data_IF_964822251435
#
_entry.id   IF_964822251435
#
_cell.length_a   1.000
_cell.length_b   1.000
_cell.length_c   1.000
_cell.angle_alpha   90.00
_cell.angle_beta   90.00
_cell.angle_gamma   90.00
#
_symmetry.space_group_name_H-M   'P 1'
#
loop_
_entity.id
_entity.type
_entity.pdbx_description
1 polymer ?
#
# COMPACT_ATOMS: atom_id res chain seq x y z
N UNK A 1 11.92 -9.82 8.47
CA UNK A 1 12.22 -9.52 6.81
C UNK A 1 11.75 -8.81 5.91
N UNK A 2 10.43 -9.03 5.45
CA UNK A 2 9.96 -8.30 4.39
C UNK A 2 9.38 -7.02 4.99
N UNK A 3 9.40 -6.38 5.99
CA UNK A 3 8.39 -5.04 6.28
C UNK A 3 10.30 -4.57 6.17
N UNK A 4 11.47 -4.74 6.51
CA UNK A 4 12.51 -4.00 6.78
C UNK A 4 12.93 -3.55 4.87
N UNK A 5 12.36 -4.89 4.33
CA UNK A 5 12.68 -4.45 2.89
C UNK A 5 11.95 -3.82 2.14
N UNK A 6 11.00 -3.78 2.20
CA UNK A 6 10.02 -2.66 2.00
C UNK A 6 10.01 -1.30 2.08
N UNK A 7 10.16 -1.28 3.75
CA UNK A 7 10.81 0.17 4.02
C UNK A 7 11.92 0.80 3.38
N UNK A 8 13.04 0.10 3.02
CA UNK A 8 14.38 0.20 3.18
C UNK A 8 14.44 0.27 0.99
N UNK A 9 13.51 -0.11 0.65
CA UNK A 9 12.93 0.15 -0.83
C UNK A 9 11.92 1.59 -0.98
N UNK A 10 11.50 2.18 0.31
CA UNK A 10 10.61 3.29 0.13
C UNK A 10 11.34 4.47 -0.33
N UNK A 11 11.73 5.31 -1.17
CA UNK A 11 12.88 6.09 -1.47
C UNK A 11 11.83 7.36 -1.06
N UNK A 12 10.52 8.07 -0.80
CA UNK A 12 10.07 8.63 -0.38
C UNK A 12 9.58 8.89 1.38
N UNK A 13 10.22 7.40 1.93
CA UNK A 13 10.34 7.70 3.28
C UNK A 13 11.81 7.86 3.67
N UNK A 14 12.30 7.04 2.89
CA UNK A 14 14.03 7.39 3.57
C UNK A 14 14.64 8.71 3.12
N UNK A 15 14.98 9.22 4.29
CA UNK A 15 15.45 10.36 4.21
C UNK A 15 16.87 10.17 3.42
N UNK A 16 18.08 9.21 3.84
CA UNK A 16 19.25 9.44 3.60
C UNK A 16 18.96 8.35 2.32
N UNK A 17 19.88 8.43 1.36
CA UNK A 17 19.58 7.44 -0.29
C UNK A 17 20.61 6.86 0.06
N UNK A 18 21.53 6.64 0.96
CA UNK A 18 22.56 6.05 0.76
C UNK A 18 21.85 4.21 1.76
N UNK A 19 21.06 4.19 2.48
CA UNK A 19 20.19 3.61 3.03
C UNK A 19 18.74 2.88 2.10
N UNK A 20 19.03 3.32 1.08
CA UNK A 20 17.64 2.69 -0.01
C UNK A 20 18.66 1.39 -0.51
N UNK A 21 18.02 0.14 -0.10
CA UNK A 21 17.92 -0.86 -1.05
C UNK A 21 18.00 -1.22 -2.52
N UNK A 22 16.99 -0.41 -3.18
CA UNK A 22 17.13 -0.25 -4.23
C UNK A 22 16.77 1.27 -4.87
N UNK A 23 17.10 1.67 -5.58
CA UNK A 23 16.96 2.63 -6.62
C UNK A 23 17.11 2.70 -8.03
N UNK A 24 16.67 3.88 -8.81
CA UNK A 24 16.60 3.71 -9.72
C UNK A 24 16.03 5.03 -10.56
N UNK A 25 16.17 5.32 -11.59
CA UNK A 25 15.50 6.36 -12.44
C UNK A 25 14.51 6.12 -13.44
N UNK A 26 13.26 6.96 -13.93
CA UNK A 26 12.37 5.97 -14.83
C UNK A 26 13.43 6.37 -16.18
N UNK A 27 12.97 5.28 -16.37
CA UNK A 27 13.26 4.66 -18.40
C UNK A 27 14.81 4.19 -18.20
N UNK A 28 15.33 4.06 -17.29
CA UNK A 28 16.50 2.98 -16.74
C UNK A 28 16.44 1.54 -16.50
N UNK A 29 17.17 0.53 -16.63
CA UNK A 29 17.13 -0.57 -16.55
C UNK A 29 17.28 -0.86 -15.04
N UNK A 30 17.67 -0.05 -13.92
CA UNK A 30 17.57 -0.14 -13.06
C UNK A 30 16.34 -0.12 -12.31
N UNK A 31 15.68 0.95 -12.91
CA UNK A 31 14.38 1.85 -12.34
C UNK A 31 13.61 0.41 -12.64
N UNK A 32 13.50 -0.28 -13.75
CA UNK A 32 12.34 -1.50 -13.89
C UNK A 32 12.88 -3.04 -13.17
N UNK A 33 14.08 -3.05 -12.72
CA UNK A 33 14.38 -3.88 -12.01
C UNK A 33 13.78 -3.62 -10.33
N UNK A 34 14.23 -2.59 -9.81
CA UNK A 34 13.74 -1.94 -9.13
C UNK A 34 12.20 -2.25 -8.33
N UNK A 35 11.30 -1.61 -9.63
CA UNK A 35 10.07 -1.82 -9.99
C UNK A 35 9.59 -3.33 -9.64
N UNK A 36 10.42 -3.79 -10.32
CA UNK A 36 9.57 -5.44 -10.75
C UNK A 36 9.87 -6.12 -8.96
N UNK A 37 11.44 -5.72 -8.41
CA UNK A 37 11.40 -6.44 -7.20
C UNK A 37 10.65 -6.14 -6.41
N UNK A 38 10.22 -4.65 -5.97
CA UNK A 38 9.10 -4.21 -5.42
C UNK A 38 7.84 -5.22 -5.17
N UNK A 39 7.73 -5.21 -6.39
CA UNK A 39 6.30 -5.48 -7.20
C UNK A 39 6.30 -7.14 -6.43
N UNK A 40 7.11 -7.64 -7.21
CA UNK A 40 7.86 -9.38 -6.38
C UNK A 40 7.29 -9.52 -5.04
N UNK A 41 8.29 -8.59 -4.36
CA UNK A 41 8.17 -8.40 -2.45
C UNK A 41 6.62 -8.40 -2.45
N UNK A 42 6.05 -7.50 -3.05
CA UNK A 42 4.17 -7.17 -2.28
C UNK A 42 3.63 -8.46 -2.57
N UNK A 43 3.83 -8.84 -3.50
CA UNK A 43 3.42 -10.45 -4.80
C UNK A 43 3.20 -11.48 -3.26
N UNK A 44 4.65 -11.90 -2.91
CA UNK A 44 5.15 -12.73 -2.23
C UNK A 44 4.67 -12.72 -0.18
N UNK A 45 4.63 -10.91 -0.46
CA UNK A 45 3.80 -10.90 0.64
C UNK A 45 1.90 -11.30 1.00
N UNK A 46 1.59 -10.84 -0.04
CA UNK A 46 0.04 -11.78 -0.50
C UNK A 46 0.11 -12.98 -0.47
N UNK A 47 0.98 -13.25 -1.00
CA UNK A 47 0.80 -14.86 -1.05
C UNK A 47 0.91 -15.71 0.43
N UNK A 48 2.22 -15.17 1.02
CA UNK A 48 2.10 -15.82 2.47
C UNK A 48 0.55 -15.48 3.26
N UNK A 49 -0.09 -14.49 3.10
CA UNK A 49 -1.03 -14.05 3.67
C UNK A 49 -2.12 -14.89 3.21
N UNK A 50 -2.28 -16.22 2.50
CA UNK A 50 -3.11 -16.96 2.39
C UNK A 50 -2.88 -18.36 3.55
N UNK A 51 -1.52 -18.22 4.27
CA UNK A 51 -1.37 -19.40 5.08
C UNK A 51 -1.38 -19.15 6.49
N UNK A 52 -2.32 -18.85 6.89
CA UNK A 52 -2.34 -18.25 8.59
C UNK A 52 -1.80 -18.79 9.52
N UNK A 53 -1.38 -20.46 9.27
CA UNK A 53 -0.25 -20.69 10.14
C UNK A 53 1.20 -20.23 10.22
N UNK A 54 1.42 -19.69 8.86
CA UNK A 54 2.66 -18.77 8.63
C UNK A 54 2.31 -17.48 8.68
N UNK A 55 1.34 -16.80 8.77
CA UNK A 55 0.85 -15.62 8.31
C UNK A 55 0.02 -15.02 9.88
N UNK A 56 0.64 -15.02 10.67
CA UNK A 56 0.37 -14.52 12.27
C UNK A 56 -0.23 -13.10 12.24
N UNK A 57 -1.39 -12.81 13.25
CA UNK A 57 -1.53 -11.29 13.36
C UNK A 57 -0.17 -10.19 13.44
N UNK A 58 0.70 -10.78 14.48
CA UNK A 58 1.79 -9.77 14.29
C UNK A 58 2.72 -9.61 13.41
N UNK A 59 3.00 -10.91 12.43
CA UNK A 59 3.46 -10.48 11.15
C UNK A 59 2.59 -9.66 10.53
N UNK A 60 1.36 -9.61 10.19
CA UNK A 60 0.46 -8.74 9.63
C UNK A 60 0.42 -7.21 10.09
N UNK A 61 0.46 -6.76 10.98
CA UNK A 61 0.44 -5.87 11.91
C UNK A 61 1.78 -4.93 11.68
N UNK A 62 3.10 -5.61 11.86
CA UNK A 62 4.15 -5.39 11.20
C UNK A 62 4.36 -5.02 9.38
N UNK A 63 3.60 -5.27 8.81
CA UNK A 63 3.58 -5.05 7.21
C UNK A 63 2.67 -4.53 7.10
N UNK A 64 1.46 -3.99 7.17
CA UNK A 64 0.59 -3.01 6.45
C UNK A 64 1.04 -1.45 6.67
N UNK A 65 2.37 -1.29 7.41
CA UNK A 65 2.75 -0.26 7.32
C UNK A 65 3.39 0.13 6.10
N UNK A 66 4.19 -0.99 6.23
CA UNK A 66 5.30 -1.06 5.29
C UNK A 66 4.57 -0.98 3.75
N UNK A 67 3.35 -1.63 3.52
CA UNK A 67 2.61 -1.74 2.15
C UNK A 67 1.80 -0.54 1.78
N UNK A 68 1.59 0.03 3.35
CA UNK A 68 0.29 1.35 2.94
C UNK A 68 1.77 2.33 2.67
N UNK A 69 2.80 2.45 3.05
CA UNK A 69 3.57 3.13 2.53
C UNK A 69 4.04 3.44 1.13
N UNK A 70 3.88 2.40 0.85
CA UNK A 70 4.27 2.25 -0.69
C UNK A 70 3.25 2.92 -1.74
N UNK A 71 2.23 3.10 -1.09
CA UNK A 71 1.62 4.24 -1.80
C UNK A 71 1.61 6.03 -2.14
N UNK A 72 3.06 5.98 -1.27
CA UNK A 72 3.77 7.23 -1.15
C UNK A 72 4.89 6.91 -1.68
N UNK A 73 5.31 6.11 -2.05
CA UNK A 73 6.64 5.56 -2.77
C UNK A 73 6.61 5.98 -4.26
N UNK A 74 6.90 7.02 -4.76
CA UNK A 74 6.43 8.07 -5.89
C UNK A 74 7.79 8.32 -7.01
N UNK A 75 9.29 8.20 -5.86
CA UNK A 75 10.65 8.29 -6.55
C UNK A 75 11.18 7.03 -7.45
N UNK A 76 10.37 5.58 -7.23
CA UNK A 76 10.32 4.45 -7.80
C UNK A 76 9.14 4.39 -9.04
N UNK A 77 10.08 4.11 -10.33
CA UNK A 77 8.76 4.41 -11.59
C UNK A 77 7.70 3.06 -10.93
N UNK A 78 6.94 2.84 -12.35
CA UNK A 78 6.06 1.89 -11.52
C UNK A 78 4.91 1.54 -11.17
N UNK A 79 4.93 3.09 -9.76
CA UNK A 79 4.07 3.18 -8.78
C UNK A 79 2.61 2.93 -9.47
N UNK A 80 1.46 3.62 -9.98
CA UNK A 80 0.70 3.23 -10.01
C UNK A 80 0.08 1.86 -10.76
N UNK A 81 1.17 1.21 -11.85
CA UNK A 81 0.86 -0.57 -12.10
C UNK A 81 1.05 -1.37 -10.54
N UNK A 82 1.55 -0.81 -9.18
CA UNK A 82 2.14 -1.70 -8.47
C UNK A 82 0.77 -1.27 -7.36
N UNK A 83 0.20 -0.15 -7.58
CA UNK A 83 -1.18 -0.32 -6.50
C UNK A 83 -1.69 -1.48 -7.03
N UNK A 84 -2.48 -2.21 -7.93
CA UNK A 84 -3.31 -3.53 -7.93
C UNK A 84 -2.65 -4.51 -7.04
N UNK A 85 -1.19 -4.71 -7.35
CA UNK A 85 -0.77 -5.66 -6.57
C UNK A 85 -0.61 -5.45 -5.10
N UNK A 86 -0.57 -4.03 -4.27
CA UNK A 86 -1.20 -3.75 -2.77
C UNK A 86 -2.30 -3.78 -2.43
N UNK A 87 -3.46 -3.62 -3.47
CA UNK A 87 -4.62 -3.82 -2.81
C UNK A 87 -5.16 -5.39 -3.05
N UNK A 88 -4.31 -6.06 -3.85
CA UNK A 88 -4.29 -7.57 -3.97
C UNK A 88 -3.65 -7.81 -2.24
N UNK A 89 -2.67 -7.95 -2.50
CA UNK A 89 -2.17 -8.28 -1.26
C UNK A 89 -2.36 -7.75 0.48
N UNK A 90 -2.99 -6.48 0.21
CA UNK A 90 -3.87 -5.54 1.47
C UNK A 90 -4.93 -6.28 1.53
N UNK A 91 -5.97 -6.91 0.54
CA UNK A 91 -6.89 -7.34 0.88
C UNK A 91 -6.67 -9.04 1.36
N UNK A 92 -5.91 -9.76 0.92
CA UNK A 92 -5.32 -10.64 1.80
C UNK A 92 -4.92 -11.01 3.06
N UNK A 93 -4.11 -9.96 3.17
CA UNK A 93 -3.62 -9.76 4.64
C UNK A 93 -5.24 -9.14 5.56
N UNK A 94 -6.08 -8.50 5.36
CA UNK A 94 -7.36 -8.46 6.22
C UNK A 94 -8.29 -9.53 5.72
N UNK A 95 -8.55 -10.77 4.68
CA UNK A 95 -9.21 -11.45 4.90
C UNK A 95 -8.59 -12.52 5.87
N UNK A 96 -7.13 -12.68 5.79
CA UNK A 96 -6.50 -13.71 6.91
C UNK A 96 -7.30 -13.24 8.42
N UNK A 97 -6.80 -11.67 8.55
CA UNK A 97 -6.82 -11.05 10.38
C UNK A 97 -7.93 -10.20 9.52
N UNK A 98 -9.41 -10.39 9.48
CA UNK A 98 -10.54 -9.43 9.32
C UNK A 98 -10.49 -8.40 10.17
N UNK A 99 -10.04 -8.37 11.92
CA UNK A 99 -9.96 -7.63 12.94
C UNK A 99 -9.01 -6.39 12.26
N UNK A 100 -7.80 -6.74 11.11
CA UNK A 100 -7.18 -5.57 11.02
C UNK A 100 -7.67 -4.76 9.62
N UNK A 101 -8.65 -5.20 8.86
CA UNK A 101 -9.15 -4.41 7.75
C UNK A 101 -9.43 -2.89 7.77
N UNK A 102 -10.24 -2.41 9.32
CA UNK A 102 -10.17 -1.24 9.73
C UNK A 102 -9.23 0.25 9.86
N UNK A 103 -8.14 -1.14 10.34
CA UNK A 103 -6.70 -0.33 10.21
C UNK A 103 -5.80 -0.30 9.16
N UNK A 104 -6.14 -1.28 7.91
CA UNK A 104 -5.99 -1.03 6.89
C UNK A 104 -6.02 -0.19 5.99
N UNK A 105 -7.35 0.02 5.94
CA UNK A 105 -8.33 1.18 5.32
C UNK A 105 -8.34 2.65 6.02
N UNK A 106 -8.17 2.77 7.27
CA UNK A 106 -7.79 4.21 7.82
C UNK A 106 -6.46 4.54 6.83
N UNK A 107 -5.49 3.60 7.23
CA UNK A 107 -3.97 3.87 6.73
C UNK A 107 -3.71 4.37 5.29
N UNK A 108 -4.78 3.70 4.24
CA UNK A 108 -4.99 3.92 2.83
C UNK A 108 -5.55 5.24 2.62
N UNK A 109 -6.60 5.50 3.42
CA UNK A 109 -7.61 6.30 3.27
C UNK A 109 -6.58 8.14 4.38
N UNK A 110 -6.07 7.56 5.31
CA UNK A 110 -5.25 8.67 5.55
C UNK A 110 -3.86 9.71 4.17
N UNK A 111 -3.80 8.12 3.29
CA UNK A 111 -2.82 9.21 2.03
C UNK A 111 -3.58 9.64 1.27
N UNK A 112 -5.31 10.09 1.21
CA UNK A 112 -5.83 10.79 0.21
C UNK A 112 -5.26 12.28 1.15
N UNK A 113 -5.11 12.61 2.03
CA UNK A 113 -4.97 13.91 2.44
C UNK A 113 -3.30 14.06 2.16
N UNK A 114 -2.86 13.47 1.17
CA UNK A 114 -1.33 14.10 1.08
C UNK A 114 -1.22 15.25 0.15
N UNK A 115 -0.62 16.13 0.45
CA UNK A 115 -0.77 17.57 -0.27
C UNK A 115 -0.22 17.40 -2.14
N UNK A 116 0.44 16.03 -2.11
CA UNK A 116 0.88 15.59 -4.09
C UNK A 116 -0.14 15.25 -4.38
N UNK A 117 -0.89 15.47 -5.58
CA UNK A 117 -2.29 14.94 -6.06
C UNK A 117 -2.05 13.42 -6.54
N UNK A 118 -0.65 12.97 -7.11
CA UNK A 118 -0.26 12.06 -7.44
C UNK A 118 -0.52 10.88 -6.50
N UNK A 119 -0.09 11.36 -5.09
CA UNK A 119 -0.08 10.08 -4.01
C UNK A 119 -1.79 9.89 -3.23
N UNK A 120 -2.29 11.33 -3.54
CA UNK A 120 -3.98 11.03 -3.68
C UNK A 120 -4.61 9.74 -4.19
N UNK A 121 -3.99 10.09 -5.97
CA UNK A 121 -4.81 9.69 -6.72
C UNK A 121 -4.42 8.26 -6.89
N UNK A 122 -3.05 7.58 -6.23
CA UNK A 122 -2.67 6.16 -5.74
C UNK A 122 -3.58 5.85 -4.72
N UNK A 123 -3.51 6.19 -3.91
CA UNK A 123 -4.84 5.95 -2.70
C UNK A 123 -5.97 5.69 -3.10
N UNK A 124 -6.66 6.25 -4.08
CA UNK A 124 -7.87 5.86 -4.64
C UNK A 124 -7.76 4.71 -5.04
N UNK A 125 -6.98 4.27 -6.46
CA UNK A 125 -7.04 3.31 -7.00
C UNK A 125 -6.56 2.19 -6.05
N UNK A 126 -6.14 2.00 -4.66
CA UNK A 126 -5.83 1.12 -3.68
C UNK A 126 -7.09 1.17 -3.15
N UNK A 127 -7.89 2.27 -2.81
CA UNK A 127 -9.67 2.16 -2.02
C UNK A 127 -10.68 1.39 -2.90
N UNK A 128 -10.46 1.59 -4.35
CA UNK A 128 -11.38 1.74 -5.55
C UNK A 128 -11.33 -0.31 -5.54
N UNK A 129 -9.60 -0.86 -5.54
CA UNK A 129 -9.59 -1.88 -6.02
C UNK A 129 -10.05 -2.79 -4.79
N UNK A 130 -10.11 -2.61 -3.20
CA UNK A 130 -10.17 -3.18 -2.13
C UNK A 130 -11.56 -3.07 -2.01
N UNK A 131 -12.37 -2.29 -2.49
CA UNK A 131 -14.10 -1.67 -2.26
C UNK A 131 -14.30 -2.96 -3.37
N UNK A 132 -13.86 -2.97 -4.91
CA UNK A 132 -14.49 -3.81 -5.82
C UNK A 132 -14.06 -5.32 -4.99
N UNK A 133 -13.33 -5.73 -4.31
CA UNK A 133 -13.25 -6.94 -3.55
C UNK A 133 -14.24 -7.29 -2.55
N UNK A 134 -14.01 -6.43 -1.49
CA UNK A 134 -14.76 -6.44 -0.52
C UNK A 134 -16.58 -6.44 -0.97
N UNK A 135 -17.08 -5.90 -1.43
CA UNK A 135 -18.07 -5.57 -1.99
C UNK A 135 -18.96 -5.22 -1.05
N UNK A 136 -19.98 -5.79 -0.58
CA UNK A 136 -21.51 -5.42 0.69
C UNK A 136 -20.79 -5.34 1.50
N UNK A 137 -19.14 -5.97 2.04
CA UNK A 137 -19.12 -6.27 3.33
C UNK A 137 -18.44 -4.51 3.67
N UNK A 138 -18.07 -3.84 2.72
CA UNK A 138 -17.77 -2.62 2.89
C UNK A 138 -18.90 -1.41 3.49
N UNK A 139 -19.88 -2.03 4.21
CA UNK A 139 -21.04 -1.08 4.44
C UNK A 139 -20.95 -0.71 5.67
N UNK A 140 -20.12 -1.32 6.75
CA UNK A 140 -19.80 -1.07 8.14
C UNK A 140 -18.80 -0.05 8.30
N UNK A 141 -17.70 0.50 6.77
CA UNK A 141 -16.92 0.78 6.98
C UNK A 141 -16.60 2.46 6.33
N UNK A 142 -18.09 2.44 5.82
CA UNK A 142 -18.83 3.86 5.39
C UNK A 142 -18.85 5.27 6.12
N UNK A 143 -19.00 5.19 7.10
CA UNK A 143 -19.10 6.24 8.00
C UNK A 143 -17.31 6.54 7.98
N UNK A 144 -16.55 5.65 8.11
CA UNK A 144 -14.99 5.41 8.55
C UNK A 144 -14.30 6.18 6.64
N UNK A 145 -15.26 6.03 5.70
CA UNK A 145 -14.53 6.33 4.44
C UNK A 145 -15.03 7.70 3.78
N UNK A 146 -16.23 8.11 4.09
CA UNK A 146 -16.92 9.21 3.60
C UNK A 146 -16.76 10.69 4.11
N UNK A 147 -15.94 10.95 5.48
CA UNK A 147 -15.27 12.17 5.60
C UNK A 147 -14.16 12.42 4.33
N UNK A 148 -12.79 11.34 4.46
CA UNK A 148 -12.27 11.55 3.27
C UNK A 148 -12.19 11.53 2.09
N UNK A 149 -13.47 10.87 1.58
CA UNK A 149 -14.22 11.31 0.03
C UNK A 149 -14.50 12.55 0.03
N UNK A 150 -14.97 13.37 1.22
CA UNK A 150 -15.84 14.45 1.20
C UNK A 150 -15.10 15.89 0.95
N UNK A 151 -13.80 15.37 1.89
CA UNK A 151 -12.33 16.35 2.34
C UNK A 151 -11.72 16.74 0.58
N UNK A 152 -11.62 15.32 -0.22
CA UNK A 152 -11.13 15.45 -1.60
C UNK A 152 -12.25 15.71 -2.62
N UNK A 153 -13.18 16.01 -2.34
CA UNK A 153 -14.10 16.92 -2.98
C UNK A 153 -13.82 18.21 -3.31
N UNK A 154 -13.93 18.50 -1.78
CA UNK A 154 -13.62 20.15 -1.32
C UNK A 154 -11.93 20.26 -1.20
N UNK A 155 -11.23 19.71 -1.76
CA UNK A 155 -9.94 20.41 -2.16
C UNK A 155 -9.79 20.54 -0.64
N UNK A 156 -9.77 20.14 0.50
CA UNK A 156 -9.59 20.31 1.81
C UNK A 156 -8.26 19.29 2.06
N UNK A 157 -7.15 19.13 2.18
CA UNK A 157 -6.18 18.07 2.54
C UNK A 157 -4.94 18.72 2.21
#
# INVERSE_FOLDING_TARGET
MAAKILHSCNATVIPDPSLLLLFGKKDTMDGKEADSLVTQVIDFVGNCARHPEFFTEDRATMLIGPLTDEIVNSKLPGHEKRCHHLADALYRVSDTHPDLFQTVLDKILLKTRNGRAKIRYRALLVVEAIVDKVGDGIAPHLPMVMPFLSELLEGKF
#
